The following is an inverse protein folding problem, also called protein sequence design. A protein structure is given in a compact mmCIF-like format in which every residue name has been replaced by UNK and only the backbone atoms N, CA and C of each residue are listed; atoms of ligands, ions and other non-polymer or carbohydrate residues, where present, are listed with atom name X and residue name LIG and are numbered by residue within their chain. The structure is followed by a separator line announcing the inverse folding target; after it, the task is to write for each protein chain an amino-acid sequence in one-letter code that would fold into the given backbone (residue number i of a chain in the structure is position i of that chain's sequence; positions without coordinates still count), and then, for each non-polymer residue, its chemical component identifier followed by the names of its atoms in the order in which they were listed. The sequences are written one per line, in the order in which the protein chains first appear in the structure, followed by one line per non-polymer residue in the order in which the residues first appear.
data_IF_794690408615
#
_entry.id   IF_794690408615
#
_cell.length_a   1.000
_cell.length_b   1.000
_cell.length_c   1.000
_cell.angle_alpha   90.00
_cell.angle_beta   90.00
_cell.angle_gamma   90.00
#
_symmetry.space_group_name_H-M   'P 1'
#
loop_
_entity.id
_entity.type
_entity.pdbx_description
1 polymer ?
#
# COMPACT_ATOMS: atom_id res chain seq x y z
N UNK A 1 -16.26 -2.93 -3.98
CA UNK A 1 -15.82 -2.23 -3.67
C UNK A 1 -13.95 -2.44 -2.71
N UNK A 2 -13.60 -0.94 -2.91
CA UNK A 2 -11.89 -0.92 -3.03
C UNK A 2 -11.77 -0.82 -1.35
N UNK A 3 -10.79 -1.78 -1.12
CA UNK A 3 -10.03 -1.51 0.77
C UNK A 3 -9.08 -0.59 0.45
N UNK A 4 -9.65 1.04 0.92
CA UNK A 4 -8.71 1.84 1.34
C UNK A 4 -7.27 1.62 2.22
N UNK A 5 -6.03 1.75 2.14
CA UNK A 5 -4.61 1.71 2.48
C UNK A 5 -4.61 2.84 2.73
N UNK A 6 -4.69 3.96 3.47
CA UNK A 6 -4.11 5.18 3.81
C UNK A 6 -2.09 4.84 4.37
N UNK A 7 -1.26 4.86 3.71
CA UNK A 7 0.35 5.15 4.04
C UNK A 7 0.72 6.48 3.92
N UNK A 8 0.33 7.32 4.23
CA UNK A 8 0.98 8.99 4.04
C UNK A 8 1.48 9.26 5.10
N UNK A 9 2.16 9.40 5.00
CA UNK A 9 3.62 10.25 6.42
C UNK A 9 4.38 9.25 6.58
N UNK A 10 4.31 7.95 5.69
CA UNK A 10 4.81 6.44 6.60
C UNK A 10 6.34 6.48 5.73
N UNK A 11 7.34 6.68 6.07
CA UNK A 11 8.49 6.39 4.88
C UNK A 11 8.99 4.92 5.01
N UNK A 12 9.54 4.16 3.81
CA UNK A 12 10.33 3.07 3.62
C UNK A 12 10.43 2.30 4.86
N UNK A 13 10.10 1.34 4.77
CA UNK A 13 9.72 -0.02 4.27
C UNK A 13 8.05 0.24 4.44
N UNK A 14 7.46 1.40 5.48
CA UNK A 14 6.10 0.89 5.95
C UNK A 14 4.93 0.59 5.04
N UNK A 15 4.93 1.74 4.14
CA UNK A 15 4.42 1.43 2.95
C UNK A 15 3.98 0.48 2.36
N UNK A 16 4.91 -0.44 2.19
CA UNK A 16 4.88 -1.67 1.62
C UNK A 16 4.24 -2.73 2.20
N UNK A 17 4.99 -2.69 3.05
CA UNK A 17 4.45 -3.76 4.72
C UNK A 17 2.69 -3.48 4.88
N UNK A 18 2.75 -2.31 5.50
CA UNK A 18 1.19 -2.08 5.66
C UNK A 18 -0.17 -2.73 4.11
N UNK A 19 0.61 -2.39 3.16
CA UNK A 19 0.12 -2.50 1.65
C UNK A 19 -0.07 -3.96 1.73
N UNK A 20 1.00 -4.68 1.69
CA UNK A 20 0.78 -6.48 1.91
C UNK A 20 0.35 -7.27 2.41
N UNK A 21 -0.27 -6.97 3.82
CA UNK A 21 -1.50 -6.96 4.89
C UNK A 21 -2.29 -6.57 4.36
N UNK A 22 -3.01 -5.77 4.12
CA UNK A 22 -4.40 -5.29 3.49
C UNK A 22 -4.35 -6.02 2.10
N UNK A 23 -3.48 -6.61 1.47
CA UNK A 23 -3.57 -7.67 0.09
C UNK A 23 -4.03 -8.76 0.56
N UNK A 24 -3.22 -9.23 1.46
CA UNK A 24 -3.51 -10.91 1.97
C UNK A 24 -4.87 -10.53 2.45
N UNK A 25 -5.56 -9.52 3.28
CA UNK A 25 -6.78 -9.71 4.09
C UNK A 25 -7.57 -9.63 2.77
N UNK A 26 -7.32 -8.55 2.02
CA UNK A 26 -8.64 -8.36 0.87
C UNK A 26 -9.25 -9.99 -0.04
N UNK A 27 -8.55 -10.63 0.45
CA UNK A 27 -9.06 -12.02 -0.62
C UNK A 27 -9.96 -11.67 -2.07
N UNK A 28 -8.94 -10.78 -2.74
CA UNK A 28 -8.82 -10.80 -4.23
C UNK A 28 -10.02 -9.71 -4.61
N UNK A 29 -9.98 -8.74 -3.44
CA UNK A 29 -11.08 -7.35 -3.95
C UNK A 29 -9.56 -6.45 -4.20
N UNK A 30 -10.04 -5.19 -4.86
CA UNK A 30 -9.24 -4.34 -5.45
C UNK A 30 -9.03 -3.47 -3.92
N UNK A 31 -7.40 -2.73 -4.07
CA UNK A 31 -7.31 -1.71 -3.00
C UNK A 31 -6.68 -0.59 -4.07
N UNK A 32 -7.05 0.46 -2.73
CA UNK A 32 -6.97 1.89 -2.60
C UNK A 32 -5.67 2.18 -2.19
N UNK A 33 -4.58 2.41 -1.99
CA UNK A 33 -3.42 3.08 -1.29
C UNK A 33 -2.66 4.19 -1.69
N UNK A 34 -2.82 4.96 -0.25
CA UNK A 34 -2.36 6.27 -0.93
C UNK A 34 -1.16 6.31 0.16
N UNK A 35 -0.14 6.87 -0.51
CA UNK A 35 1.23 7.39 -0.59
C UNK A 35 1.77 8.50 -0.26
N UNK A 36 2.67 9.65 0.41
CA UNK A 36 3.21 10.98 0.32
C UNK A 36 4.13 11.34 -0.52
N UNK A 37 4.72 10.04 -1.00
CA UNK A 37 5.75 10.20 -2.08
C UNK A 37 6.09 9.43 -2.81
N UNK A 38 6.66 10.45 -4.33
CA UNK A 38 6.89 9.20 -4.91
C UNK A 38 7.52 8.09 -4.58
N UNK A 39 8.49 8.03 -4.73
CA UNK A 39 9.68 6.72 -4.05
C UNK A 39 8.61 5.59 -2.77
N UNK A 40 7.41 5.79 -2.39
CA UNK A 40 6.74 5.22 -1.56
C UNK A 40 6.01 4.79 -2.69
N UNK A 41 5.47 5.59 -3.53
CA UNK A 41 4.51 4.35 -4.45
C UNK A 41 5.08 3.82 -5.49
N UNK A 42 6.72 4.03 -5.12
CA UNK A 42 7.35 3.21 -6.76
C UNK A 42 7.90 2.22 -6.02
N UNK A 43 8.25 2.21 -4.90
CA UNK A 43 8.68 1.12 -3.92
C UNK A 43 6.89 -0.20 -3.72
N UNK A 44 6.13 0.30 -3.28
CA UNK A 44 4.71 -0.04 -3.24
C UNK A 44 4.13 -1.27 -5.01
N UNK A 45 4.41 -0.17 -5.99
CA UNK A 45 4.42 -0.95 -7.27
C UNK A 45 5.60 -1.82 -7.30
N UNK A 46 6.98 -1.99 -7.06
CA UNK A 46 8.24 -2.95 -7.41
C UNK A 46 8.02 -3.69 -6.25
N UNK A 47 7.56 -3.72 -4.81
CA UNK A 47 7.15 -5.26 -4.17
C UNK A 47 5.94 -5.95 -3.59
N UNK A 48 4.59 -5.52 -4.46
CA UNK A 48 3.34 -6.26 -4.20
C UNK A 48 3.26 -6.50 -6.15
#
# INVERSE_FOLDING_TARGET
MAITVDARGLDCPKPVIKTKEALEQAAGQPLLVMVSSAASKENVIRFL
#
